data_IF_696432077116
#
_entry.id   IF_696432077116
#
_cell.length_a   1.000
_cell.length_b   1.000
_cell.length_c   1.000
_cell.angle_alpha   90.00
_cell.angle_beta   90.00
_cell.angle_gamma   90.00
#
_symmetry.space_group_name_H-M   'P 1'
#
loop_
_entity.id
_entity.type
_entity.pdbx_description
1 polymer ?
#
# COMPACT_ATOMS: atom_id res chain seq x y z
N UNK A 1 15.61 16.45 22.98
CA UNK A 1 15.14 15.53 22.20
C UNK A 1 14.03 14.84 22.82
N UNK A 2 12.82 15.34 22.72
CA UNK A 2 11.27 14.38 23.53
C UNK A 2 10.23 15.31 22.29
N UNK A 3 10.28 16.25 21.94
CA UNK A 3 8.97 16.65 21.04
C UNK A 3 8.75 15.52 19.73
N UNK A 4 10.08 15.02 19.22
CA UNK A 4 10.33 14.46 18.16
C UNK A 4 9.73 12.76 18.35
N UNK A 5 9.86 12.33 19.26
CA UNK A 5 9.36 11.13 20.15
C UNK A 5 7.95 11.13 20.33
N UNK A 6 7.58 12.12 20.97
CA UNK A 6 5.95 12.34 21.04
C UNK A 6 5.29 12.65 19.96
N UNK A 7 5.56 12.99 19.02
CA UNK A 7 5.59 13.59 17.50
C UNK A 7 5.23 12.16 17.00
N UNK A 8 5.86 11.01 16.74
CA UNK A 8 5.87 10.05 16.49
C UNK A 8 4.87 8.92 16.83
N UNK A 9 5.08 9.37 18.02
CA UNK A 9 3.99 8.16 18.97
C UNK A 9 2.55 8.78 18.92
N UNK A 10 1.84 10.19 18.79
CA UNK A 10 0.84 10.27 18.55
C UNK A 10 0.30 9.99 17.56
N UNK A 11 1.20 10.03 15.98
CA UNK A 11 0.64 10.17 14.36
C UNK A 11 1.00 8.79 14.50
N UNK A 12 1.60 7.43 15.66
CA UNK A 12 1.59 5.95 15.58
C UNK A 12 0.12 5.28 15.79
N UNK A 13 -0.57 6.40 17.05
CA UNK A 13 -1.78 6.36 17.24
C UNK A 13 -2.79 6.42 16.85
N UNK A 14 -3.18 7.83 16.08
CA UNK A 14 -4.30 7.71 15.14
C UNK A 14 -4.14 7.22 13.90
N UNK A 15 -2.94 6.46 13.07
CA UNK A 15 -2.85 5.62 12.11
C UNK A 15 -3.30 4.20 13.01
N UNK A 16 -3.23 3.55 13.69
CA UNK A 16 -3.91 2.61 14.75
C UNK A 16 -4.85 2.76 14.90
N UNK A 17 -5.80 3.51 14.89
CA UNK A 17 -7.56 3.81 15.06
C UNK A 17 -7.91 3.92 13.89
N UNK A 18 -7.33 4.74 12.83
CA UNK A 18 -7.95 4.70 11.08
C UNK A 18 -7.79 3.06 10.93
N UNK A 19 -6.77 2.07 11.12
CA UNK A 19 -6.51 1.08 10.48
C UNK A 19 -7.63 0.32 11.38
N UNK A 20 -7.91 0.09 12.16
CA UNK A 20 -9.21 -0.58 13.12
C UNK A 20 -10.63 0.22 12.38
N UNK A 21 -10.38 1.25 12.25
CA UNK A 21 -11.93 1.87 11.71
C UNK A 21 -12.41 1.28 10.41
N UNK A 22 -11.06 1.18 9.51
CA UNK A 22 -11.23 0.78 8.19
C UNK A 22 -11.15 -0.95 7.96
N UNK A 23 -10.66 -1.77 8.91
CA UNK A 23 -10.95 -3.17 9.22
C UNK A 23 -12.47 -3.24 8.78
N UNK A 24 -13.21 -2.74 10.26
CA UNK A 24 -14.50 -2.55 10.17
C UNK A 24 -15.28 -2.74 9.49
N UNK A 25 -15.28 -1.39 8.48
CA UNK A 25 -15.73 -0.90 7.54
C UNK A 25 -15.59 -2.15 6.09
N UNK A 26 -14.05 -2.45 6.30
CA UNK A 26 -14.44 -3.55 4.94
C UNK A 26 -14.54 -4.89 5.09
N UNK A 27 -14.98 -5.22 6.17
CA UNK A 27 -14.84 -6.37 6.87
C UNK A 27 -16.73 -6.70 7.05
N UNK A 28 -17.46 -5.46 7.23
CA UNK A 28 -18.91 -5.10 7.07
C UNK A 28 -18.92 -5.31 8.83
N UNK A 29 -17.80 -5.70 9.92
CA UNK A 29 -18.06 -5.92 11.03
C UNK A 29 -17.00 -6.99 11.69
N UNK A 30 -16.54 -6.75 12.50
CA UNK A 30 -15.42 -8.06 13.18
C UNK A 30 -15.90 -8.49 14.55
N UNK A 31 -15.53 -9.71 14.46
CA UNK A 31 -16.68 -10.35 16.35
C UNK A 31 -15.72 -9.48 17.20
N UNK A 32 -16.46 -9.13 18.04
CA UNK A 32 -15.73 -9.16 19.37
C UNK A 32 -15.82 -10.53 20.09
N UNK A 33 -15.88 -11.40 20.08
CA UNK A 33 -15.60 -12.63 20.59
C UNK A 33 -14.37 -12.85 20.46
N UNK A 34 -13.38 -12.37 19.43
CA UNK A 34 -12.23 -12.54 19.17
C UNK A 34 -10.93 -11.89 19.75
N UNK A 35 -9.96 -13.03 20.06
CA UNK A 35 -8.79 -12.03 21.00
C UNK A 35 -7.69 -11.45 19.85
N UNK A 36 -7.43 -10.28 20.59
CA UNK A 36 -6.85 -9.39 19.43
C UNK A 36 -5.63 -9.02 20.20
N UNK A 37 -4.51 -8.42 19.25
CA UNK A 37 -3.53 -8.04 19.77
C UNK A 37 -3.59 -6.69 20.73
N UNK A 38 -3.01 -6.70 22.13
CA UNK A 38 -3.28 -5.70 23.26
C UNK A 38 -3.37 -4.13 22.85
N UNK A 39 -2.56 -3.90 21.62
CA UNK A 39 -2.51 -2.13 21.07
C UNK A 39 -4.47 -2.31 20.19
N UNK A 40 -4.71 -3.77 19.81
CA UNK A 40 -5.91 -3.32 18.88
C UNK A 40 -6.97 -3.44 20.20
N UNK A 41 -6.91 -4.05 20.94
CA UNK A 41 -7.98 -4.25 21.79
C UNK A 41 -8.08 -2.88 23.09
N UNK A 42 -6.97 -2.23 23.01
CA UNK A 42 -6.70 -0.91 23.73
C UNK A 42 -7.86 0.41 22.55
N UNK A 43 -7.37 0.17 21.31
CA UNK A 43 -8.06 0.56 20.43
C UNK A 43 -9.53 0.42 19.99
N UNK A 44 -10.08 -0.53 20.19
CA UNK A 44 -11.28 -1.25 20.25
C UNK A 44 -12.13 0.01 21.36
N UNK A 45 -11.67 -0.40 22.54
CA UNK A 45 -12.09 0.28 23.72
C UNK A 45 -12.34 1.61 23.25
N UNK A 46 -11.31 2.09 22.84
CA UNK A 46 -11.63 4.08 23.01
C UNK A 46 -12.21 4.02 21.96
N UNK A 47 -12.68 3.68 20.67
CA UNK A 47 -13.38 3.72 19.40
C UNK A 47 -14.49 3.48 20.15
N UNK A 48 -15.46 2.45 20.86
CA UNK A 48 -15.92 2.26 21.82
C UNK A 48 -16.50 2.95 22.84
N UNK A 49 -15.71 3.52 23.42
CA UNK A 49 -16.16 5.22 24.39
C UNK A 49 -16.22 5.74 23.76
N UNK A 50 -15.89 6.46 22.37
CA UNK A 50 -15.91 7.55 21.90
C UNK A 50 -17.21 7.22 20.77
N UNK A 51 -17.90 6.60 21.10
CA UNK A 51 -18.82 6.62 19.98
C UNK A 51 -18.82 6.29 18.31
N UNK A 52 -17.30 5.86 17.94
CA UNK A 52 -16.93 5.88 16.34
C UNK A 52 -17.40 4.57 15.97
N UNK A 53 -17.54 3.51 16.88
CA UNK A 53 -17.98 2.17 16.27
C UNK A 53 -19.36 1.53 18.02
N UNK A 54 -19.67 0.54 17.37
CA UNK A 54 -21.26 -0.08 18.19
C UNK A 54 -20.97 -1.26 18.15
N UNK A 55 -21.39 -2.04 19.29
CA UNK A 55 -21.77 -3.55 19.31
C UNK A 55 -23.36 -3.72 18.90
N UNK A 56 -23.12 -4.80 17.90
CA UNK A 56 -24.18 -5.41 17.13
C UNK A 56 -24.13 -6.82 16.43
N UNK A 57 -24.85 -7.93 17.50
CA UNK A 57 -24.88 -8.76 17.16
C UNK A 57 -23.42 -9.52 17.16
N UNK A 58 -22.57 -9.12 18.26
CA UNK A 58 -21.46 -9.48 18.89
C UNK A 58 -20.78 -9.13 17.37
N UNK A 59 -21.35 -8.17 17.06
CA UNK A 59 -19.81 -7.92 16.47
C UNK A 59 -19.40 -5.79 16.19
N UNK A 60 -18.53 -5.76 16.46
CA UNK A 60 -18.20 -4.63 16.38
C UNK A 60 -18.58 -3.57 14.70
N UNK A 61 -19.17 -2.57 14.72
CA UNK A 61 -20.05 -2.29 13.14
C UNK A 61 -19.62 -0.86 13.73
N UNK A 62 -19.74 -0.20 12.37
CA UNK A 62 -19.04 1.51 12.64
C UNK A 62 -20.76 1.90 12.80
N UNK A 63 -20.59 2.64 13.54
CA UNK A 63 -21.87 4.16 13.39
C UNK A 63 -21.73 5.04 12.62
N UNK A 64 -22.92 6.06 12.65
CA UNK A 64 -22.82 7.15 11.97
C UNK A 64 -21.60 8.06 11.66
N UNK A 65 -21.38 8.64 13.18
CA UNK A 65 -20.12 9.26 13.08
C UNK A 65 -18.81 8.93 12.93
N UNK A 66 -18.44 7.51 13.20
CA UNK A 66 -17.01 6.88 12.81
C UNK A 66 -17.26 6.94 11.21
N UNK A 67 -18.48 6.71 10.39
CA UNK A 67 -18.39 6.86 9.32
C UNK A 67 -17.95 8.00 8.42
N UNK A 68 -18.16 8.99 9.77
CA UNK A 68 -17.99 10.41 8.96
C UNK A 68 -16.37 10.76 8.65
N UNK A 69 -15.77 10.28 9.99
CA UNK A 69 -14.36 10.28 10.65
C UNK A 69 -13.12 9.42 9.32
N UNK A 70 -13.92 8.14 9.18
CA UNK A 70 -13.57 7.26 7.32
C UNK A 70 -13.68 8.01 6.21
N UNK A 71 -14.33 8.98 5.62
CA UNK A 71 -14.16 9.64 4.72
C UNK A 71 -12.95 10.40 4.12
N UNK A 72 -11.93 10.42 5.32
CA UNK A 72 -10.25 10.72 5.09
C UNK A 72 -9.73 9.35 4.86
N UNK A 73 -9.29 9.61 3.17
CA UNK A 73 -8.11 8.18 2.54
C UNK A 73 -7.14 8.24 3.75
N UNK A 74 -6.97 6.75 4.62
CA UNK A 74 -5.95 6.17 4.84
C UNK A 74 -4.97 5.99 4.08
N UNK A 75 -4.42 6.51 4.02
CA UNK A 75 -3.06 6.23 3.48
C UNK A 75 -1.92 4.53 3.72
N UNK A 76 -2.52 5.00 4.86
CA UNK A 76 -1.26 3.53 5.72
C UNK A 76 -2.16 2.36 5.66
N UNK A 77 -3.81 2.31 5.94
CA UNK A 77 -4.57 1.08 5.61
C UNK A 77 -4.47 0.27 4.51
N UNK A 78 -4.68 1.30 3.31
CA UNK A 78 -4.21 0.55 2.14
C UNK A 78 -2.98 0.02 1.33
N UNK A 79 -1.90 0.52 2.19
CA UNK A 79 -0.42 0.16 1.92
C UNK A 79 -0.08 -1.07 2.67
N UNK A 80 -0.97 -1.09 3.75
CA UNK A 80 -0.68 -2.96 4.61
C UNK A 80 -1.36 -3.52 4.07
N UNK A 81 -2.84 -3.41 3.27
CA UNK A 81 -3.49 -4.21 2.78
C UNK A 81 -2.68 -4.84 1.53
N UNK A 82 -2.40 -3.47 0.76
CA UNK A 82 -1.83 -3.68 -0.50
C UNK A 82 -0.43 -4.69 -0.46
N UNK A 83 0.12 -5.06 0.66
CA UNK A 83 1.23 -5.65 1.23
C UNK A 83 0.96 -7.04 0.95
N UNK A 84 -0.31 -7.18 1.90
CA UNK A 84 -1.12 -8.54 2.31
C UNK A 84 -1.54 -9.02 0.95
N UNK A 85 -2.16 -8.25 0.39
CA UNK A 85 -2.65 -9.14 -0.58
C UNK A 85 -1.22 -9.54 -1.56
N UNK A 86 -0.34 -8.62 -2.04
CA UNK A 86 0.60 -9.15 -2.67
C UNK A 86 1.79 -10.79 -1.96
N UNK A 87 1.39 -10.46 -1.32
CA UNK A 87 2.03 -11.53 -0.62
C UNK A 87 1.32 -12.87 -0.63
N UNK A 88 -0.05 -13.23 -0.60
CA UNK A 88 -0.85 -13.76 -1.09
C UNK A 88 -1.12 -14.26 -2.24
N UNK A 89 -0.75 -13.16 -3.12
CA UNK A 89 -0.18 -14.08 -5.03
C UNK A 89 0.92 -14.89 -4.97
N UNK A 90 1.79 -15.02 -4.09
CA UNK A 90 3.07 -16.16 -4.66
C UNK A 90 2.56 -17.17 -4.75
N UNK A 91 1.40 -18.10 -3.62
CA UNK A 91 0.99 -19.28 -4.17
C UNK A 91 0.45 -19.71 -5.08
N UNK A 92 -0.53 -18.76 -5.99
CA UNK A 92 -1.18 -18.68 -7.18
C UNK A 92 -1.15 -18.21 -8.27
N UNK A 93 0.81 -18.89 -8.53
CA UNK A 93 1.17 -18.39 -10.02
C UNK A 93 2.57 -19.23 -10.45
N UNK A 94 2.15 -20.60 -9.83
CA UNK A 94 3.53 -21.42 -10.57
C UNK A 94 2.41 -21.90 -12.02
N UNK A 95 2.57 -21.37 -12.86
CA UNK A 95 2.70 -22.06 -14.32
C UNK A 95 1.97 -21.18 -15.07
N UNK A 96 3.06 -20.74 -15.98
CA UNK A 96 2.74 -20.26 -17.19
C UNK A 96 1.75 -18.97 -17.64
N UNK A 97 2.03 -18.28 -17.86
CA UNK A 97 3.05 -17.89 -19.20
C UNK A 97 3.20 -16.53 -19.14
N UNK A 98 4.47 -15.67 -19.39
CA UNK A 98 5.38 -15.64 -20.54
C UNK A 98 5.52 -13.91 -20.87
N UNK A 99 6.98 -13.86 -20.70
CA UNK A 99 6.99 -12.57 -21.84
C UNK A 99 6.64 -11.18 -21.22
N UNK A 100 7.40 -10.21 -20.32
CA UNK A 100 6.79 -8.97 -20.40
C UNK A 100 8.36 -8.05 -19.53
N UNK A 101 9.56 -8.93 -19.63
CA UNK A 101 10.82 -8.61 -18.19
C UNK A 101 11.82 -8.33 -19.20
N UNK A 102 12.16 -8.80 -20.81
CA UNK A 102 13.49 -9.15 -21.36
C UNK A 102 13.48 -7.97 -22.51
N UNK A 103 12.64 -6.78 -22.76
CA UNK A 103 13.15 -5.82 -23.79
C UNK A 103 13.62 -4.72 -23.68
N UNK A 104 13.91 -4.23 -22.06
CA UNK A 104 14.57 -2.91 -21.74
C UNK A 104 16.01 -3.42 -21.83
N UNK A 105 16.81 -4.55 -22.11
CA UNK A 105 17.88 -4.29 -22.00
C UNK A 105 18.52 -4.67 -24.04
N UNK A 106 17.36 -5.10 -24.84
CA UNK A 106 17.51 -5.35 -25.97
C UNK A 106 17.28 -3.75 -26.81
N UNK A 107 16.99 -3.02 -26.22
CA UNK A 107 16.60 -1.71 -26.92
C UNK A 107 17.81 -1.24 -26.65
N UNK A 108 18.79 -0.75 -25.48
CA UNK A 108 20.18 -0.63 -25.89
C UNK A 108 21.17 -1.24 -26.97
N UNK A 109 21.08 -2.00 -27.50
CA UNK A 109 21.77 -2.66 -28.41
C UNK A 109 21.50 -2.42 -29.47
N UNK A 110 20.35 -2.66 -30.02
CA UNK A 110 19.95 -1.76 -31.46
C UNK A 110 20.68 -0.63 -32.35
N UNK A 111 21.05 0.33 -31.71
CA UNK A 111 21.58 1.59 -31.97
C UNK A 111 23.32 1.13 -32.80
N UNK A 112 22.88 0.17 -33.18
CA UNK A 112 24.44 -0.02 -33.91
C UNK A 112 24.08 -0.19 -35.32
N UNK A 113 23.39 -0.31 -36.22
CA UNK A 113 23.88 -0.12 -37.47
C UNK A 113 23.38 1.06 -38.51
N UNK A 114 22.88 1.90 -37.91
CA UNK A 114 22.25 3.67 -38.50
C UNK A 114 23.58 4.49 -37.57
N UNK A 115 24.35 4.32 -36.97
CA UNK A 115 25.51 5.16 -36.23
C UNK A 115 26.92 5.14 -37.48
N UNK A 116 27.06 3.52 -37.47
CA UNK A 116 28.16 3.54 -38.96
C UNK A 116 27.91 3.95 -40.15
N UNK A 117 26.50 3.78 -40.50
CA UNK A 117 26.29 4.01 -41.58
C UNK A 117 26.64 6.20 -41.87
N UNK A 118 26.29 6.61 -40.78
CA UNK A 118 26.82 7.92 -40.35
C UNK A 118 27.85 8.54 -40.24
N UNK A 119 28.54 7.59 -39.35
CA UNK A 119 30.25 7.94 -39.49
C UNK A 119 30.88 7.45 -40.98
N UNK A 120 30.84 6.95 -41.40
CA UNK A 120 31.49 6.35 -42.49
C UNK A 120 30.57 7.25 -44.12
N UNK A 121 29.79 7.71 -43.86
CA UNK A 121 29.26 8.89 -44.76
C UNK A 121 29.93 10.20 -44.52
N UNK A 122 30.25 10.64 -42.83
CA UNK A 122 30.88 11.81 -42.62
C UNK A 122 32.90 11.85 -42.99
N UNK A 123 33.09 10.46 -42.99
CA UNK A 123 34.72 10.28 -43.21
C UNK A 123 34.38 10.37 -45.00
N UNK A 124 33.97 10.02 -45.28
CA UNK A 124 33.54 9.67 -47.08
C UNK A 124 33.50 11.42 -47.63
N UNK A 125 32.79 12.05 -46.60
CA UNK A 125 32.47 13.98 -47.22
C UNK A 125 33.70 15.11 -46.95
N UNK A 126 34.91 14.01 -46.31
CA UNK A 126 36.04 14.66 -46.10
C UNK A 126 36.00 15.92 -45.23
N UNK A 127 35.24 16.15 -43.80
CA UNK A 127 35.03 16.66 -43.18
C UNK A 127 35.75 16.26 -41.96
N UNK A 128 37.12 16.70 -41.88
CA UNK A 128 37.91 16.04 -41.06
C UNK A 128 38.08 17.69 -39.80
N UNK A 129 37.85 17.52 -38.75
CA UNK A 129 37.94 18.52 -37.36
C UNK A 129 39.06 18.25 -36.46
#
# INVERSE_FOLDING_TARGET
MTALANKSSILSSYNKMDNVLYEIRDEKGISKNRRYEAWKEEVLSDLLQAGFIKVQEDLYTISEEGREVIQQDSFMYYHKRAKLNDGNSVDAKKKETGVLSNNLWMLLISGSLLGITLIWLLINSGIVF
#
